data_IF_755837808082
#
_entry.id   IF_755837808082
#
_cell.length_a   1.000
_cell.length_b   1.000
_cell.length_c   1.000
_cell.angle_alpha   90.00
_cell.angle_beta   90.00
_cell.angle_gamma   90.00
#
_symmetry.space_group_name_H-M   'P 1'
#
loop_
_entity.id
_entity.type
_entity.pdbx_description
1 polymer ?
#
# COMPACT_ATOMS: atom_id res chain seq x y z
N UNK A 1 -18.69 -3.68 -23.46
CA UNK A 1 -17.25 -3.94 -24.02
C UNK A 1 -16.35 -3.36 -23.10
N UNK A 2 -16.10 -4.68 -21.53
CA UNK A 2 -15.35 -4.23 -20.77
C UNK A 2 -14.19 -3.81 -21.11
N UNK A 3 -13.66 -2.68 -20.70
CA UNK A 3 -12.59 -1.81 -21.33
C UNK A 3 -10.88 -2.82 -20.60
N UNK A 4 -10.28 -3.02 -21.34
CA UNK A 4 -9.26 -4.17 -21.15
C UNK A 4 -8.36 -3.20 -19.93
N UNK A 5 -7.92 -3.59 -18.76
CA UNK A 5 -7.14 -3.29 -17.85
C UNK A 5 -5.98 -2.47 -18.36
N UNK A 6 -5.43 -1.44 -17.85
CA UNK A 6 -3.91 -1.42 -18.24
C UNK A 6 -3.14 -2.04 -17.89
N UNK A 7 -2.35 -2.25 -18.92
CA UNK A 7 -0.52 -2.93 -18.31
C UNK A 7 -0.18 -3.16 -17.02
N UNK A 8 0.00 -3.95 -16.30
CA UNK A 8 0.53 -4.02 -14.91
C UNK A 8 -0.46 -3.96 -14.10
N UNK A 9 -2.13 -4.06 -14.32
CA UNK A 9 -2.67 -4.18 -13.23
C UNK A 9 -2.64 -5.65 -12.29
N UNK A 10 -2.55 -6.71 -12.75
CA UNK A 10 -2.44 -7.92 -12.31
C UNK A 10 -1.46 -7.93 -11.67
N UNK A 11 -0.25 -7.64 -11.71
CA UNK A 11 0.95 -7.04 -10.73
C UNK A 11 0.34 -6.31 -9.72
N UNK A 12 -0.43 -5.34 -9.92
CA UNK A 12 -1.28 -4.65 -8.77
C UNK A 12 -2.45 -5.67 -7.85
N UNK A 13 -3.13 -6.34 -8.41
CA UNK A 13 -3.38 -7.14 -7.81
C UNK A 13 -3.03 -8.72 -7.12
N UNK A 14 -2.14 -8.66 -7.33
CA UNK A 14 -1.24 -9.73 -6.84
C UNK A 14 -0.59 -9.26 -5.37
N UNK A 15 -0.33 -7.82 -5.18
CA UNK A 15 0.01 -7.05 -4.39
C UNK A 15 -1.14 -6.91 -3.20
N UNK A 16 -2.54 -6.42 -3.79
CA UNK A 16 -3.20 -6.38 -2.93
C UNK A 16 -3.95 -8.15 -2.36
N UNK A 17 -3.76 -9.02 -3.46
CA UNK A 17 -4.16 -10.71 -2.32
C UNK A 17 -2.81 -10.64 -0.83
N UNK A 18 -1.17 -10.37 -1.60
CA UNK A 18 -0.51 -10.36 -0.32
C UNK A 18 -0.88 -9.55 0.74
N UNK A 19 -1.14 -7.89 0.39
CA UNK A 19 -1.35 -7.43 1.76
C UNK A 19 -2.59 -7.80 2.73
N UNK A 20 -3.30 -8.44 1.45
CA UNK A 20 -4.60 -8.93 2.23
C UNK A 20 -4.43 -9.95 3.25
N UNK A 21 -4.09 -11.01 2.65
CA UNK A 21 -3.13 -12.33 3.17
C UNK A 21 -2.69 -12.18 4.76
N UNK A 22 -1.46 -10.77 4.90
CA UNK A 22 -0.71 -10.26 5.81
C UNK A 22 -1.57 -9.46 6.98
N UNK A 23 -2.48 -8.20 6.39
CA UNK A 23 -3.22 -7.80 7.32
C UNK A 23 -4.28 -7.78 7.63
N UNK A 24 -4.86 -8.94 6.76
CA UNK A 24 -6.37 -9.15 6.88
C UNK A 24 -6.48 -10.19 7.89
N UNK A 25 -5.48 -11.22 7.48
CA UNK A 25 -5.81 -12.62 8.00
C UNK A 25 -4.24 -13.34 8.79
N UNK A 26 -3.28 -12.26 9.06
CA UNK A 26 -2.26 -12.52 9.94
C UNK A 26 -1.27 -13.11 9.57
N UNK A 27 -1.11 -13.50 8.38
CA UNK A 27 -0.41 -14.65 7.26
C UNK A 27 1.05 -14.50 7.15
N UNK A 28 1.79 -15.09 7.62
CA UNK A 28 3.29 -14.58 7.04
C UNK A 28 3.72 -14.35 5.90
N UNK A 29 4.00 -12.72 5.31
CA UNK A 29 4.36 -12.74 3.72
C UNK A 29 5.07 -14.14 2.98
N UNK A 30 5.71 -14.15 3.57
CA UNK A 30 6.58 -15.40 2.76
C UNK A 30 5.49 -16.55 2.73
N UNK A 31 5.20 -17.48 3.75
CA UNK A 31 4.11 -18.51 3.31
C UNK A 31 3.12 -18.05 2.04
N UNK A 32 2.63 -16.73 1.57
CA UNK A 32 1.20 -16.58 0.96
C UNK A 32 2.22 -16.11 -0.60
N UNK A 33 3.17 -15.78 -0.99
CA UNK A 33 3.84 -15.16 -1.88
C UNK A 33 4.14 -16.03 -3.44
N UNK A 34 3.83 -16.90 -3.31
CA UNK A 34 3.22 -18.46 -4.24
C UNK A 34 2.51 -18.23 -4.66
N UNK A 35 1.16 -18.23 -3.95
CA UNK A 35 -0.46 -18.32 -4.43
C UNK A 35 -0.56 -17.47 -4.71
N UNK A 36 -0.43 -16.16 -3.87
CA UNK A 36 -1.15 -14.72 -4.24
C UNK A 36 -0.32 -14.05 -5.53
N UNK A 37 1.00 -14.86 -5.80
CA UNK A 37 1.56 -14.62 -7.88
C UNK A 37 1.32 -15.39 -8.23
N UNK A 38 0.50 -16.59 -7.92
CA UNK A 38 0.62 -17.87 -9.32
C UNK A 38 -0.14 -17.50 -10.66
N UNK A 39 -1.14 -16.17 -10.73
CA UNK A 39 -1.15 -15.54 -11.91
C UNK A 39 -0.59 -15.53 -12.61
N UNK A 40 1.14 -14.42 -12.28
CA UNK A 40 2.16 -13.92 -12.90
C UNK A 40 2.79 -14.76 -13.48
N UNK A 41 2.99 -14.58 -15.19
CA UNK A 41 4.05 -15.88 -16.15
C UNK A 41 5.20 -15.39 -15.36
N UNK A 42 5.71 -13.69 -15.44
CA UNK A 42 7.14 -13.26 -15.64
C UNK A 42 7.30 -13.00 -14.14
N UNK A 43 8.89 -13.28 -13.38
CA UNK A 43 9.64 -13.16 -12.49
C UNK A 43 9.92 -11.82 -12.15
N UNK A 44 9.75 -10.77 -13.12
CA UNK A 44 9.74 -9.40 -12.57
C UNK A 44 8.32 -9.01 -12.58
N UNK A 45 7.33 -9.41 -12.92
CA UNK A 45 6.01 -8.66 -12.39
C UNK A 45 5.52 -9.54 -10.75
N UNK A 46 6.17 -10.59 -10.56
CA UNK A 46 6.44 -11.16 -9.03
C UNK A 46 7.08 -10.73 -8.10
N UNK A 47 8.56 -10.38 -8.77
CA UNK A 47 8.93 -9.60 -7.67
C UNK A 47 8.53 -8.31 -7.30
N UNK A 48 7.86 -7.73 -7.92
CA UNK A 48 7.55 -6.07 -8.10
C UNK A 48 6.39 -6.02 -7.37
N UNK A 49 5.19 -7.45 -7.88
CA UNK A 49 4.38 -7.27 -6.67
C UNK A 49 4.78 -7.36 -5.12
N UNK A 50 6.02 -8.22 -4.70
CA UNK A 50 6.88 -8.15 -3.50
C UNK A 50 7.26 -6.81 -3.14
N UNK A 51 7.63 -6.85 -3.75
CA UNK A 51 8.45 -4.87 -4.06
C UNK A 51 7.28 -4.27 -3.06
N UNK A 52 6.32 -3.63 -3.56
CA UNK A 52 4.56 -3.27 -3.75
C UNK A 52 4.40 -3.84 -1.85
N UNK A 53 4.18 -5.11 -2.30
CA UNK A 53 3.40 -5.12 -0.34
C UNK A 53 4.82 -5.20 0.39
N UNK A 54 5.74 -5.60 0.37
CA UNK A 54 6.95 -5.00 1.11
C UNK A 54 7.39 -3.87 1.71
N UNK A 55 7.12 -2.97 0.61
CA UNK A 55 7.65 -1.49 1.04
C UNK A 55 6.33 -0.77 1.79
N UNK A 56 4.72 -1.62 1.28
CA UNK A 56 3.99 -0.96 2.39
C UNK A 56 3.58 -1.22 3.29
N UNK A 57 4.27 -2.75 4.03
CA UNK A 57 3.99 -3.38 5.35
C UNK A 57 5.51 -2.31 6.07
N UNK A 58 6.10 -2.34 5.43
CA UNK A 58 7.50 -0.99 6.28
C UNK A 58 7.52 0.40 6.56
N UNK A 59 6.37 0.75 6.01
CA UNK A 59 6.13 2.18 6.28
C UNK A 59 4.11 2.31 6.17
N UNK A 60 3.55 0.94 6.89
CA UNK A 60 2.50 1.13 6.87
C UNK A 60 1.72 2.26 7.25
N UNK A 61 2.49 2.87 8.88
CA UNK A 61 1.75 3.79 9.51
C UNK A 61 2.32 5.17 8.66
N UNK A 62 3.16 5.22 7.65
CA UNK A 62 2.84 6.37 7.13
C UNK A 62 2.31 6.71 5.66
N UNK A 63 1.70 5.57 5.11
CA UNK A 63 1.16 5.85 4.15
C UNK A 63 -0.51 5.79 4.76
N UNK A 64 -1.05 4.91 5.81
CA UNK A 64 -2.19 5.48 6.51
C UNK A 64 -2.51 6.91 7.40
N UNK A 65 -1.48 7.14 7.97
CA UNK A 65 -1.36 8.68 7.84
C UNK A 65 -1.87 9.71 7.16
N UNK A 66 -1.29 9.40 5.86
CA UNK A 66 -1.26 10.39 4.69
C UNK A 66 -3.04 10.05 3.96
N UNK A 67 -3.36 8.63 3.85
CA UNK A 67 -4.74 8.79 3.76
C UNK A 67 -6.05 9.00 4.74
N UNK A 68 -5.89 8.88 6.46
CA UNK A 68 -6.44 9.20 7.07
C UNK A 68 -6.60 11.08 7.24
N UNK A 69 -5.50 11.58 7.07
CA UNK A 69 -5.35 13.31 6.72
C UNK A 69 -6.02 13.78 5.98
N UNK A 70 -6.10 13.00 4.45
CA UNK A 70 -6.71 13.77 3.53
C UNK A 70 -8.27 13.36 3.35
N UNK A 71 -8.95 12.10 4.24
CA UNK A 71 -10.08 11.39 4.67
C UNK A 71 -10.99 12.12 5.48
N UNK A 72 -12.36 12.90 4.90
CA UNK A 72 -12.80 13.72 6.09
C UNK A 72 -13.68 12.58 7.17
N UNK A 73 -13.67 10.93 6.80
CA UNK A 73 -13.78 10.17 7.64
C UNK A 73 -12.79 9.25 7.19
N UNK A 74 -12.08 8.76 8.24
CA UNK A 74 -11.50 7.48 8.34
C UNK A 74 -12.27 6.17 7.37
N UNK A 75 -11.45 5.75 6.61
CA UNK A 75 -11.42 4.01 5.76
C UNK A 75 -11.68 3.06 6.66
N UNK A 76 -12.27 2.51 6.68
CA UNK A 76 -12.23 0.81 7.93
C UNK A 76 -10.97 0.45 6.71
N UNK A 77 -10.31 -0.20 8.09
CA UNK A 77 -8.44 -0.98 8.12
C UNK A 77 -8.80 -1.94 7.01
N UNK A 78 -9.62 -3.04 6.95
CA UNK A 78 -10.34 -3.91 5.61
C UNK A 78 -10.55 -3.48 4.48
N UNK A 79 -10.44 -1.85 4.13
CA UNK A 79 -11.70 -1.74 3.29
C UNK A 79 -10.67 -1.67 1.92
N UNK A 80 -10.86 -2.31 1.04
CA UNK A 80 -10.26 -2.50 -0.47
C UNK A 80 -9.60 -1.38 -0.74
N UNK A 81 -10.31 0.22 -0.87
CA UNK A 81 -10.10 1.32 -1.08
C UNK A 81 -8.77 1.78 -0.18
N UNK A 82 -8.76 1.53 0.53
CA UNK A 82 -7.44 1.88 1.44
C UNK A 82 -6.28 0.89 1.16
N UNK A 83 -6.55 -0.14 0.43
CA UNK A 83 -5.56 -1.23 -0.14
C UNK A 83 -5.19 -0.87 -0.96
N UNK A 84 -5.75 -0.32 -1.61
CA UNK A 84 -5.60 -0.04 -3.32
C UNK A 84 -5.08 1.57 -3.00
N UNK A 85 -5.34 2.02 -2.50
CA UNK A 85 -4.43 3.89 -1.89
C UNK A 85 -3.25 3.77 -1.51
N UNK A 86 -2.89 2.70 -0.33
CA UNK A 86 -1.52 2.18 0.38
C UNK A 86 -0.71 1.43 -1.20
N UNK A 87 -1.56 0.79 -2.18
CA UNK A 87 -0.44 0.44 -3.09
C UNK A 87 0.05 1.73 -4.33
N UNK A 88 -0.88 2.67 -4.34
CA UNK A 88 -0.36 3.82 -5.12
C UNK A 88 0.47 4.82 -4.51
N UNK A 89 0.22 5.19 -3.69
CA UNK A 89 0.97 5.76 -3.11
C UNK A 89 2.53 5.36 -2.63
N UNK A 90 2.60 4.11 -2.29
CA UNK A 90 3.87 3.48 -2.28
C UNK A 90 4.39 3.94 -3.33
N UNK A 91 3.75 3.46 -4.41
CA UNK A 91 4.86 2.92 -6.51
C UNK A 91 4.91 4.42 -6.29
N UNK A 92 4.48 5.90 -6.16
CA UNK A 92 4.16 6.97 -6.20
C UNK A 92 5.87 7.62 -5.52
N UNK A 93 5.75 7.36 -4.05
CA UNK A 93 6.16 8.22 -3.20
C UNK A 93 7.49 7.20 -2.99
N UNK A 94 8.16 6.12 -2.99
CA UNK A 94 8.87 5.29 -2.56
C UNK A 94 9.36 4.34 -3.99
N UNK A 95 8.75 3.84 -5.16
CA UNK A 95 9.39 3.17 -6.05
C UNK A 95 9.10 3.97 -7.18
N UNK A 96 9.45 5.16 -7.11
CA UNK A 96 9.20 5.98 -7.95
C UNK A 96 8.52 6.17 -9.42
N UNK A 97 7.55 6.04 -9.22
CA UNK A 97 6.54 5.21 -10.66
C UNK A 97 5.39 6.20 -11.05
N UNK A 98 5.54 6.43 -12.42
CA UNK A 98 4.82 7.90 -12.15
C UNK A 98 3.61 7.77 -11.99
N UNK A 99 3.31 9.11 -11.67
CA UNK A 99 2.03 9.40 -10.59
C UNK A 99 0.47 9.09 -11.19
N UNK A 100 0.55 9.06 -12.79
CA UNK A 100 -0.16 8.26 -13.78
C UNK A 100 -0.49 7.03 -13.79
N UNK A 101 0.74 6.68 -13.80
CA UNK A 101 0.94 4.75 -14.10
C UNK A 101 0.38 4.10 -12.24
N UNK A 102 0.80 4.56 -11.76
CA UNK A 102 0.46 4.26 -9.90
C UNK A 102 -0.80 4.32 -9.92
N UNK A 103 -1.64 5.31 -10.45
CA UNK A 103 -3.07 5.33 -10.29
C UNK A 103 -3.74 5.01 -10.78
N UNK A 104 -3.61 5.22 -12.34
CA UNK A 104 -4.32 3.98 -13.03
C UNK A 104 -4.74 2.86 -13.07
N UNK A 105 -3.12 2.01 -12.56
CA UNK A 105 -3.27 0.60 -12.25
C UNK A 105 -4.11 -0.24 -11.38
N UNK A 106 -4.38 0.99 -10.58
CA UNK A 106 -4.92 0.29 -9.14
C UNK A 106 -6.46 0.93 -9.07
N UNK A 107 -6.71 1.56 -9.93
CA UNK A 107 -7.94 2.12 -10.24
C UNK A 107 -9.13 0.90 -10.32
N UNK A 108 -8.58 -0.01 -10.92
CA UNK A 108 -9.92 -1.19 -11.40
C UNK A 108 -9.44 -2.42 -10.39
N UNK A 109 -8.78 -2.34 -9.48
CA UNK A 109 -8.79 -2.83 -8.08
C UNK A 109 -10.27 -2.30 -7.09
N UNK A 110 -10.55 -1.77 -7.65
CA UNK A 110 -11.78 -1.31 -6.33
C UNK A 110 -13.24 -0.74 -7.74
N UNK A 111 -13.09 -1.57 -9.08
CA UNK A 111 -14.50 -1.53 -9.66
C UNK A 111 -15.28 -2.23 -8.84
N UNK A 112 -16.89 -1.56 -8.65
CA UNK A 112 -18.35 -1.43 -8.35
C UNK A 112 -18.08 -0.72 -6.78
N UNK A 113 -16.47 -0.29 -6.40
CA UNK A 113 -16.57 0.37 -4.94
C UNK A 113 -16.25 2.16 -5.33
N UNK A 114 -15.15 2.56 -4.75
CA UNK A 114 -15.20 4.16 -4.39
C UNK A 114 -14.23 4.91 -5.26
N UNK A 115 -14.31 4.49 -6.64
CA UNK A 115 -13.10 4.86 -7.61
C UNK A 115 -12.71 6.56 -7.41
N UNK A 116 -13.52 7.44 -7.29
CA UNK A 116 -13.56 8.07 -7.33
C UNK A 116 -12.99 8.82 -5.98
N UNK A 117 -13.46 8.16 -5.01
CA UNK A 117 -12.18 8.64 -3.40
C UNK A 117 -11.18 8.38 -3.84
N UNK A 118 -10.52 6.99 -4.47
CA UNK A 118 -9.16 6.73 -4.48
C UNK A 118 -8.26 7.58 -5.41
N UNK A 119 -9.05 8.40 -6.39
CA UNK A 119 -8.64 8.78 -6.92
C UNK A 119 -8.00 10.25 -6.60
N UNK A 120 -9.29 10.79 -6.03
CA UNK A 120 -9.41 12.45 -5.54
C UNK A 120 -8.64 12.49 -3.87
N UNK A 121 -8.14 11.32 -3.01
CA UNK A 121 -7.45 11.30 -2.18
C UNK A 121 -5.88 10.82 -2.99
N UNK A 122 -5.27 10.24 -3.88
CA UNK A 122 -4.19 10.19 -4.27
C UNK A 122 -4.02 11.77 -4.85
N UNK A 123 -4.86 11.84 -5.65
CA UNK A 123 -4.95 13.65 -6.38
C UNK A 123 -4.32 14.56 -5.45
N UNK A 124 -5.11 14.36 -4.06
CA UNK A 124 -4.87 15.44 -3.25
C UNK A 124 -2.87 15.56 -2.22
N UNK A 125 -2.72 14.25 -1.86
CA UNK A 125 -1.68 14.07 -1.54
C UNK A 125 -0.44 14.39 -2.87
N UNK A 126 -0.58 13.83 -3.95
CA UNK A 126 0.69 14.01 -4.95
C UNK A 126 0.53 15.74 -4.95
N UNK A 127 -0.94 16.37 -4.90
CA UNK A 127 -0.93 17.92 -5.12
C UNK A 127 -0.05 18.59 -3.95
N UNK A 128 0.12 18.34 -3.19
CA UNK A 128 0.55 18.72 -1.59
C UNK A 128 2.13 18.49 -1.32
N UNK A 129 2.86 17.61 -2.19
CA UNK A 129 4.03 17.20 -2.14
C UNK A 129 4.75 16.78 -1.25
N UNK A 130 3.72 15.65 -0.68
CA UNK A 130 3.99 14.77 0.36
C UNK A 130 5.49 14.22 0.28
N UNK A 131 6.72 14.13 1.65
CA UNK A 131 7.70 13.27 1.53
C UNK A 131 7.48 12.07 2.60
N UNK A 132 8.15 11.26 2.14
CA UNK A 132 7.55 10.26 3.40
C UNK A 132 9.01 10.59 4.50
N UNK A 133 8.97 9.70 5.73
CA UNK A 133 9.62 10.34 6.74
C UNK A 133 10.73 9.31 5.75
N UNK A 134 12.12 10.12 6.55
CA UNK A 134 13.75 9.27 6.34
C UNK A 134 13.28 7.95 6.77
N UNK A 135 13.11 7.67 8.00
CA UNK A 135 13.30 6.21 9.21
C UNK A 135 12.08 5.92 9.02
N UNK A 136 10.98 4.75 8.50
CA UNK A 136 9.64 4.74 8.64
C UNK A 136 9.21 4.36 9.75
N UNK A 137 8.01 5.15 10.20
CA UNK A 137 7.47 5.43 11.79
C UNK A 137 6.89 3.72 12.34
N UNK A 138 7.37 3.45 13.04
CA UNK A 138 6.57 2.14 14.12
C UNK A 138 5.69 2.45 14.27
N UNK A 139 4.56 1.15 14.55
CA UNK A 139 3.45 0.80 14.92
C UNK A 139 3.36 1.50 16.31
N UNK A 140 2.30 2.45 16.85
CA UNK A 140 2.72 2.68 18.36
C UNK A 140 2.41 1.30 19.56
N UNK A 141 1.70 0.50 18.95
CA UNK A 141 2.19 -0.38 20.09
C UNK A 141 3.29 -1.44 20.06
N UNK A 142 4.01 -1.20 18.78
CA UNK A 142 5.92 -1.53 18.94
C UNK A 142 6.18 -0.35 19.09
N UNK A 143 5.91 1.01 19.19
CA UNK A 143 6.63 2.15 19.12
C UNK A 143 6.72 2.10 21.66
N UNK A 144 5.63 1.68 21.69
CA UNK A 144 4.93 2.11 23.11
C UNK A 144 5.97 0.38 24.02
N UNK A 145 5.72 -0.17 23.10
CA UNK A 145 6.85 -1.58 23.84
C UNK A 145 8.16 -1.46 23.69
N UNK A 146 8.65 -0.68 22.80
CA UNK A 146 10.52 -0.17 22.55
C UNK A 146 10.63 0.62 23.92
N UNK A 147 9.92 1.65 23.66
CA UNK A 147 10.10 2.66 24.64
C UNK A 147 10.16 2.43 25.71
N UNK A 148 9.22 1.40 26.32
CA UNK A 148 9.37 0.73 27.78
C UNK A 148 10.36 0.06 27.86
N UNK A 149 10.98 -1.01 27.17
CA UNK A 149 11.95 -2.18 27.10
C UNK A 149 13.84 -1.07 26.75
N UNK A 150 13.42 -0.47 26.16
CA UNK A 150 15.05 0.52 25.60
C UNK A 150 15.08 1.70 26.00
N UNK A 151 13.91 2.24 26.44
CA UNK A 151 13.78 3.92 26.33
C UNK A 151 13.68 4.96 24.97
N UNK A 152 13.65 6.25 24.50
CA UNK A 152 13.03 7.38 23.85
C UNK A 152 13.66 6.90 22.54
N UNK A 153 15.35 6.71 22.66
CA UNK A 153 16.15 6.96 21.17
C UNK A 153 16.11 5.42 20.96
N UNK A 154 15.56 5.08 21.47
CA UNK A 154 15.39 3.45 20.53
C UNK A 154 14.42 3.07 19.84
N UNK A 155 13.01 4.07 19.64
CA UNK A 155 12.22 4.59 18.92
C UNK A 155 11.96 5.72 18.12
N UNK A 156 13.16 6.52 18.38
CA UNK A 156 13.46 7.93 17.41
C UNK A 156 14.74 7.67 16.59
N UNK A 157 14.98 6.21 16.70
CA UNK A 157 16.41 5.60 15.79
C UNK A 157 16.13 5.76 14.44
#
# INVERSE_FOLDING_TARGET
MSRADPPGTETRRAALRLLDAVLREGLPLDSVLEGAASALRRADDRAFALAIASEVLRRLPDYDALIDGTTSRRLPDDAKARFALRIALVQALALETPHHAAISTVLPLVDGGPRKLVHGVFSTVMREKWTLPEVPTLPEAVADRWRKAWGEEAVEA
#
